data_IF_123846519046
#
_entry.id   IF_123846519046
#
_cell.length_a   1.000
_cell.length_b   1.000
_cell.length_c   1.000
_cell.angle_alpha   90.00
_cell.angle_beta   90.00
_cell.angle_gamma   90.00
#
_symmetry.space_group_name_H-M   'P 1'
#
loop_
_entity.id
_entity.type
_entity.pdbx_description
1 polymer ?
#
# COMPACT_ATOMS: atom_id res chain seq x y z
N UNK A 1 -19.91 -11.22 1.87
CA UNK A 1 -19.59 -10.28 0.54
C UNK A 1 -18.12 -9.79 1.27
N UNK A 2 -16.93 -10.04 1.29
CA UNK A 2 -15.62 -9.48 1.82
C UNK A 2 -16.35 -7.48 1.73
N UNK A 3 -16.28 -7.26 3.06
CA UNK A 3 -16.44 -6.02 2.90
C UNK A 3 -15.69 -4.97 3.00
N UNK A 4 -14.32 -4.92 2.42
CA UNK A 4 -13.06 -4.56 1.45
C UNK A 4 -13.71 -4.99 -0.05
N UNK A 5 -14.84 -5.56 -1.00
CA UNK A 5 -15.21 -5.65 -2.21
C UNK A 5 -16.50 -5.12 -1.86
N UNK A 6 -16.93 -4.39 -1.22
CA UNK A 6 -18.66 -3.78 -1.43
C UNK A 6 -18.54 -3.06 -2.44
N UNK A 7 -17.28 -1.45 -3.42
CA UNK A 7 -17.30 -1.21 -4.27
C UNK A 7 -16.76 -1.92 -5.16
N UNK A 8 -17.15 -2.10 -6.55
CA UNK A 8 -16.68 -2.52 -7.95
C UNK A 8 -15.30 -1.84 -8.32
N UNK A 9 -15.25 -0.67 -7.79
CA UNK A 9 -14.18 -0.15 -7.61
C UNK A 9 -12.85 -0.86 -7.01
N UNK A 10 -13.06 -1.69 -6.01
CA UNK A 10 -11.93 -2.08 -4.94
C UNK A 10 -11.81 -3.52 -5.76
N UNK A 11 -10.51 -3.59 -6.04
CA UNK A 11 -9.96 -5.08 -6.41
C UNK A 11 -8.94 -5.30 -5.18
N UNK A 12 -9.68 -5.97 -4.58
CA UNK A 12 -8.85 -6.87 -3.18
C UNK A 12 -7.67 -7.55 -3.25
N UNK A 13 -6.61 -7.78 -3.22
CA UNK A 13 -5.38 -8.63 -3.00
C UNK A 13 -5.10 -9.12 -1.25
N UNK A 14 -5.02 -10.34 -1.09
CA UNK A 14 -4.34 -10.50 -0.26
C UNK A 14 -3.56 -11.71 -0.10
N UNK A 15 -2.82 -12.40 0.52
CA UNK A 15 -1.73 -13.07 0.79
C UNK A 15 -1.59 -13.45 2.12
N UNK A 16 -2.00 -14.90 2.46
CA UNK A 16 -2.35 -15.25 3.69
C UNK A 16 -1.01 -15.51 4.67
N UNK A 17 -0.30 -15.07 5.21
CA UNK A 17 0.42 -15.70 6.69
C UNK A 17 1.50 -16.71 5.82
N UNK A 18 2.37 -17.17 5.94
CA UNK A 18 3.05 -18.54 6.33
C UNK A 18 3.41 -18.88 7.64
N UNK A 19 2.13 -19.63 8.46
CA UNK A 19 1.93 -20.14 9.51
C UNK A 19 3.32 -21.41 9.12
N UNK A 20 3.73 -21.34 10.96
CA UNK A 20 4.87 -22.20 11.21
C UNK A 20 4.52 -23.77 11.55
N UNK A 21 4.77 -25.27 11.24
CA UNK A 21 4.46 -26.21 11.36
C UNK A 21 3.87 -26.11 12.80
N UNK A 22 2.63 -26.66 12.68
CA UNK A 22 1.41 -26.63 13.85
C UNK A 22 1.43 -25.72 14.57
N UNK A 23 1.28 -24.40 14.47
CA UNK A 23 0.58 -23.43 14.71
C UNK A 23 -0.90 -23.36 15.17
N UNK A 24 -0.97 -22.92 16.04
CA UNK A 24 -0.58 -21.91 17.24
C UNK A 24 -0.04 -23.34 18.05
N UNK A 25 -0.57 -24.39 18.41
CA UNK A 25 -0.22 -25.01 19.40
C UNK A 25 0.96 -25.78 19.43
N UNK A 26 1.83 -26.09 18.33
CA UNK A 26 2.67 -27.12 18.31
C UNK A 26 4.01 -26.90 17.50
N UNK A 27 3.65 -25.45 16.93
CA UNK A 27 4.96 -24.27 16.87
C UNK A 27 6.09 -24.31 17.80
N UNK A 28 7.08 -24.50 17.03
CA UNK A 28 8.39 -24.13 18.25
C UNK A 28 8.71 -22.78 18.99
N UNK A 29 9.13 -22.63 20.31
CA UNK A 29 9.21 -21.42 20.97
C UNK A 29 9.79 -20.23 19.87
N UNK A 30 9.04 -19.18 19.83
CA UNK A 30 10.11 -17.80 19.02
C UNK A 30 9.76 -18.16 17.32
N UNK A 31 9.01 -19.26 16.70
CA UNK A 31 8.21 -19.20 15.54
C UNK A 31 7.09 -18.63 15.39
N UNK A 32 7.26 -17.63 13.98
CA UNK A 32 5.59 -16.64 14.52
C UNK A 32 5.77 -16.81 12.76
N UNK A 33 4.10 -16.48 12.81
CA UNK A 33 3.47 -16.36 10.98
C UNK A 33 5.14 -15.08 10.13
N UNK A 34 5.04 -15.78 9.22
CA UNK A 34 5.55 -14.92 8.23
C UNK A 34 4.67 -13.89 7.31
N UNK A 35 4.88 -12.67 7.18
CA UNK A 35 4.41 -12.09 5.93
C UNK A 35 4.70 -12.63 4.71
N UNK A 36 3.74 -12.87 3.83
CA UNK A 36 4.13 -13.04 2.37
C UNK A 36 3.91 -12.08 1.41
N UNK A 37 5.16 -11.37 1.51
CA UNK A 37 5.17 -10.55 0.24
C UNK A 37 4.63 -9.87 -0.46
N UNK A 38 3.38 -9.18 0.16
CA UNK A 38 2.01 -8.31 -0.40
C UNK A 38 2.68 -7.23 -0.80
N UNK A 39 3.47 -6.24 -0.24
CA UNK A 39 4.45 -5.24 -0.42
C UNK A 39 5.32 -5.57 -1.46
N UNK A 40 6.12 -6.80 -2.05
CA UNK A 40 6.49 -7.25 -3.56
C UNK A 40 5.31 -7.14 -4.62
N UNK A 41 4.21 -8.06 -4.64
CA UNK A 41 2.85 -7.98 -5.17
C UNK A 41 2.61 -6.70 -5.98
N UNK A 42 2.71 -5.63 -4.38
CA UNK A 42 2.05 -4.25 -4.57
C UNK A 42 2.76 -3.58 -5.53
N UNK A 43 4.21 -3.35 -5.23
CA UNK A 43 5.50 -3.07 -5.89
C UNK A 43 5.25 -3.45 -7.58
N UNK A 44 5.14 -4.45 -7.81
CA UNK A 44 5.28 -5.32 -9.16
C UNK A 44 4.04 -4.75 -9.80
N UNK A 45 2.75 -4.49 -9.15
CA UNK A 45 1.43 -3.96 -9.82
C UNK A 45 1.50 -2.93 -10.08
N UNK A 46 2.30 -1.97 -9.16
CA UNK A 46 2.19 -0.37 -9.57
C UNK A 46 3.18 -0.27 -10.38
N UNK A 47 4.44 -0.83 -10.73
CA UNK A 47 5.02 -0.67 -11.58
C UNK A 47 4.46 -1.37 -13.19
N UNK A 48 4.31 -2.33 -13.28
CA UNK A 48 3.45 -3.32 -14.45
C UNK A 48 2.41 -2.33 -15.02
N UNK A 49 1.60 -2.16 -13.97
CA UNK A 49 -0.07 -0.88 -14.51
C UNK A 49 0.60 0.22 -14.79
N UNK A 50 2.05 0.99 -15.01
CA UNK A 50 2.45 1.96 -15.54
C UNK A 50 3.12 1.83 -16.67
N UNK A 51 3.97 1.22 -16.78
CA UNK A 51 4.38 0.42 -18.67
C UNK A 51 3.52 0.46 -19.11
N UNK A 52 2.46 -0.30 -18.65
CA UNK A 52 1.50 -0.84 -19.58
C UNK A 52 0.11 0.04 -20.03
N UNK A 53 -0.03 1.41 -19.02
CA UNK A 53 -0.75 2.78 -19.15
C UNK A 53 -1.99 2.18 -18.69
N UNK A 54 -2.13 1.45 -17.69
CA UNK A 54 -3.39 1.07 -17.06
C UNK A 54 -3.46 1.98 -16.22
N UNK A 55 -2.94 3.41 -15.88
CA UNK A 55 -3.65 4.65 -15.19
C UNK A 55 -2.86 5.98 -15.58
N UNK A 56 -3.25 7.22 -15.53
CA UNK A 56 -2.29 8.30 -15.91
C UNK A 56 -2.00 8.81 -14.65
N UNK A 57 -2.26 8.28 -13.28
CA UNK A 57 -2.03 9.04 -11.84
C UNK A 57 -2.18 7.41 -11.06
N UNK A 58 -0.51 7.37 -10.74
CA UNK A 58 -0.19 6.32 -9.70
C UNK A 58 -0.30 6.97 -8.21
N UNK A 59 -1.40 6.83 -7.42
CA UNK A 59 -1.46 7.09 -5.68
C UNK A 59 -1.11 5.91 -5.18
N UNK A 60 0.22 5.74 -4.15
CA UNK A 60 0.58 4.85 -3.44
C UNK A 60 0.34 5.24 -2.12
N UNK A 61 -0.77 4.72 -1.71
CA UNK A 61 -0.87 4.72 0.01
C UNK A 61 -0.39 3.89 1.15
N UNK A 62 0.95 4.33 1.69
CA UNK A 62 1.45 3.86 2.45
C UNK A 62 2.66 4.14 2.97
N UNK A 63 3.33 3.68 4.39
CA UNK A 63 4.52 4.31 5.00
C UNK A 63 5.99 3.30 5.14
N UNK A 64 5.44 2.24 4.36
CA UNK A 64 6.61 1.10 4.06
C UNK A 64 7.69 1.67 2.88
N UNK A 65 8.62 1.41 3.86
CA UNK A 65 10.03 2.36 2.88
C UNK A 65 10.52 1.32 1.66
N UNK A 66 9.77 -0.01 1.73
CA UNK A 66 10.37 -0.86 0.79
C UNK A 66 10.05 -0.95 -0.65
N UNK A 67 8.54 0.57 -0.59
CA UNK A 67 8.12 0.31 -1.84
C UNK A 67 8.47 1.56 -2.58
N UNK A 68 9.93 2.44 -2.18
CA UNK A 68 10.13 3.39 -2.45
C UNK A 68 11.03 2.98 -3.72
N UNK A 69 11.68 2.00 -4.31
CA UNK A 69 12.22 1.28 -5.52
C UNK A 69 11.41 1.50 -6.80
N UNK A 70 9.76 1.21 -6.11
CA UNK A 70 8.63 1.06 -7.03
C UNK A 70 8.00 2.84 -7.25
N UNK A 71 8.00 3.65 -6.42
CA UNK A 71 8.12 4.74 -7.05
C UNK A 71 9.03 5.85 -7.68
N UNK A 72 10.48 5.15 -8.00
CA UNK A 72 11.18 5.79 -8.44
C UNK A 72 11.73 4.76 -9.66
N UNK A 73 11.04 3.45 -9.65
CA UNK A 73 10.91 3.66 -10.97
C UNK A 73 9.95 3.86 -12.27
N UNK A 74 8.72 4.13 -11.87
CA UNK A 74 7.59 4.71 -12.38
C UNK A 74 7.77 6.01 -12.26
N UNK A 75 8.89 6.90 -11.90
CA UNK A 75 9.34 8.32 -11.77
C UNK A 75 10.17 8.27 -13.22
N UNK A 76 10.92 7.49 -12.99
CA UNK A 76 11.74 7.25 -14.16
C UNK A 76 11.06 6.80 -15.77
N UNK A 77 10.46 5.86 -15.62
CA UNK A 77 9.98 5.29 -16.58
C UNK A 77 8.76 6.76 -17.05
N UNK A 78 8.00 7.64 -16.27
CA UNK A 78 7.30 8.72 -16.54
C UNK A 78 8.18 9.89 -17.46
N UNK A 79 9.95 9.92 -16.87
CA UNK A 79 10.59 10.77 -17.76
C UNK A 79 10.93 10.63 -19.04
N UNK A 80 10.46 9.33 -19.49
CA UNK A 80 11.02 8.61 -20.74
C UNK A 80 9.92 8.72 -21.47
N UNK A 81 8.37 9.05 -20.68
CA UNK A 81 7.14 8.93 -21.56
C UNK A 81 6.86 10.28 -21.91
N UNK A 82 7.13 11.69 -21.67
CA UNK A 82 6.33 12.63 -21.53
C UNK A 82 6.00 13.18 -19.94
N UNK A 83 5.90 12.40 -19.20
CA UNK A 83 5.95 12.90 -17.99
C UNK A 83 4.47 12.17 -17.71
N UNK A 84 4.47 10.93 -17.97
CA UNK A 84 3.70 9.92 -17.64
C UNK A 84 3.71 8.58 -17.60
N UNK A 85 2.78 7.52 -16.84
CA UNK A 85 2.27 8.33 -15.53
C UNK A 85 2.63 8.70 -14.43
N UNK A 86 1.52 9.88 -13.87
CA UNK A 86 2.47 10.84 -12.86
C UNK A 86 2.34 9.86 -11.64
N UNK A 87 3.22 10.17 -10.82
CA UNK A 87 3.33 9.11 -8.82
C UNK A 87 3.19 10.51 -7.94
N UNK A 88 2.14 10.03 -7.25
CA UNK A 88 1.67 10.32 -5.97
C UNK A 88 1.69 9.66 -4.48
N UNK A 89 1.76 10.03 -3.89
CA UNK A 89 1.73 9.07 -2.65
C UNK A 89 0.17 9.66 -1.39
N UNK A 90 0.00 8.92 -0.95
CA UNK A 90 -1.19 9.55 0.74
C UNK A 90 -1.10 9.05 1.21
N UNK A 91 -1.08 9.69 2.82
CA UNK A 91 -0.53 9.41 4.29
C UNK A 91 -1.62 9.79 4.82
N UNK A 92 -1.73 9.10 6.64
CA UNK A 92 -2.26 9.83 7.43
C UNK A 92 -1.62 11.09 8.00
N UNK A 93 -2.25 11.87 8.61
CA UNK A 93 -1.81 13.90 9.06
C UNK A 93 -2.92 13.46 10.50
N UNK A 94 -2.12 13.90 11.52
CA UNK A 94 -2.25 14.26 13.11
C UNK A 94 -1.84 15.68 13.19
N UNK A 95 -2.74 16.44 14.19
CA UNK A 95 -2.94 17.81 14.65
C UNK A 95 -1.44 17.53 15.56
N UNK A 96 -0.20 18.49 15.41
CA UNK A 96 0.52 18.05 16.48
C UNK A 96 1.72 16.66 16.10
N UNK A 97 1.52 16.42 15.30
CA UNK A 97 1.89 14.97 15.24
C UNK A 97 3.32 15.06 14.17
N UNK A 98 4.27 14.22 14.53
CA UNK A 98 5.43 14.11 13.32
C UNK A 98 4.86 13.35 11.94
N UNK A 99 4.10 13.92 10.53
CA UNK A 99 3.25 13.31 9.99
C UNK A 99 4.06 12.11 8.90
N UNK A 100 4.23 11.28 8.47
CA UNK A 100 5.03 10.34 7.84
C UNK A 100 4.49 10.32 6.40
N UNK A 101 5.06 10.03 5.23
CA UNK A 101 4.84 9.77 3.76
C UNK A 101 5.73 9.20 3.60
N UNK A 102 5.90 8.61 1.80
CA UNK A 102 6.67 7.63 1.40
C UNK A 102 7.30 9.28 0.50
N UNK A 103 8.56 9.00 0.80
CA UNK A 103 9.18 9.92 -0.21
C UNK A 103 10.65 9.36 -0.58
N UNK A 104 10.83 10.01 -1.99
CA UNK A 104 12.03 9.27 -2.76
C UNK A 104 12.77 10.64 -3.42
N UNK A 105 14.14 10.24 -3.53
CA UNK A 105 14.99 11.42 -3.73
C UNK A 105 15.13 12.38 -5.23
N UNK A 106 14.61 11.38 -6.08
CA UNK A 106 14.81 12.10 -7.21
C UNK A 106 13.84 12.95 -7.44
N UNK A 107 12.15 13.23 -6.83
CA UNK A 107 11.31 13.82 -7.08
C UNK A 107 10.77 14.47 -5.78
N UNK A 108 9.98 15.38 -5.66
CA UNK A 108 9.14 15.93 -4.80
C UNK A 108 7.65 15.09 -5.11
N UNK A 109 7.29 14.18 -4.76
CA UNK A 109 5.76 13.91 -5.21
C UNK A 109 4.66 14.36 -4.53
N UNK A 110 3.48 14.90 -5.16
CA UNK A 110 2.55 15.29 -4.34
C UNK A 110 2.27 14.51 -3.32
N UNK A 111 1.32 14.38 -1.95
CA UNK A 111 1.43 13.81 -0.98
C UNK A 111 -0.62 14.03 -0.66
N UNK A 112 -1.35 12.77 -0.72
CA UNK A 112 -2.87 13.25 0.06
C UNK A 112 -2.83 13.48 1.15
N UNK A 113 -3.08 14.61 2.07
CA UNK A 113 -3.15 13.92 3.73
C UNK A 113 -4.39 13.93 3.85
N UNK A 114 -4.96 12.67 4.74
CA UNK A 114 -5.73 11.76 4.99
C UNK A 114 -6.04 12.33 6.97
N UNK A 115 -6.93 13.23 7.05
CA UNK A 115 -6.55 13.39 8.26
C UNK A 115 -8.25 12.67 9.27
N UNK A 116 -7.83 13.24 10.81
CA UNK A 116 -9.10 11.97 11.67
C UNK A 116 -10.32 12.55 11.10
N UNK A 117 -10.44 13.41 10.09
CA UNK A 117 -11.98 13.65 9.96
C UNK A 117 -12.41 12.78 8.69
N UNK A 118 -11.49 12.58 7.69
CA UNK A 118 -11.80 11.40 6.40
C UNK A 118 -11.33 10.22 7.43
N UNK A 119 -10.51 10.08 8.52
CA UNK A 119 -10.46 8.36 9.23
C UNK A 119 -12.19 7.79 9.08
N UNK A 120 -12.95 9.00 10.43
CA UNK A 120 -13.72 8.85 11.07
C UNK A 120 -14.73 8.25 9.32
N UNK A 121 -14.66 9.12 8.70
CA UNK A 121 -16.05 9.12 7.97
C UNK A 121 -15.59 7.58 7.11
N UNK A 122 -14.16 7.13 6.66
CA UNK A 122 -14.22 5.66 6.14
C UNK A 122 -13.68 4.81 7.13
N UNK A 123 -13.45 4.45 8.19
CA UNK A 123 -13.40 3.70 9.71
C UNK A 123 -14.20 2.71 9.38
N UNK A 124 -13.55 1.31 9.12
CA UNK A 124 -14.41 0.31 9.65
C UNK A 124 -14.64 -0.40 10.97
N UNK A 125 -16.23 -0.47 11.10
CA UNK A 125 -16.50 -0.73 12.51
C UNK A 125 -16.79 -2.32 12.49
N UNK A 126 -16.17 -3.22 11.53
CA UNK A 126 -16.54 -4.84 12.08
C UNK A 126 -15.43 -5.35 12.71
N UNK A 127 -15.85 -6.17 13.19
CA UNK A 127 -15.05 -6.82 14.61
C UNK A 127 -14.85 -7.89 13.56
N UNK A 128 -13.06 -7.74 13.41
CA UNK A 128 -12.93 -9.45 12.97
C UNK A 128 -12.48 -10.50 13.42
N UNK A 129 -12.48 -10.35 14.92
CA UNK A 129 -12.50 -11.17 16.22
C UNK A 129 -13.57 -11.96 16.47
N UNK A 130 -14.78 -12.13 15.96
CA UNK A 130 -15.59 -12.87 15.59
C UNK A 130 -16.40 -13.21 15.11
N UNK A 131 -15.62 -13.10 13.25
CA UNK A 131 -15.72 -14.02 12.44
C UNK A 131 -15.06 -15.29 12.00
#
# INVERSE_FOLDING_TARGET
MDVWQQSSRVTVITRALRYPYGWPHQSQPGEKPQEKGIDVALAIDFVALAIQGRYDVGILMSTDTDLKPALEAVVEFGRGNGGKPRVEVAAWSGSGMHNRRLAIRQKNLWCHWLDEQVYQQVKDVTDYSKA
#
